data_IF_895538678787
#
_entry.id   IF_895538678787
#
_cell.length_a   1.000
_cell.length_b   1.000
_cell.length_c   1.000
_cell.angle_alpha   90.00
_cell.angle_beta   90.00
_cell.angle_gamma   90.00
#
_symmetry.space_group_name_H-M   'P 1'
#
loop_
_entity.id
_entity.type
_entity.pdbx_description
1 polymer ?
#
# COMPACT_ATOMS: atom_id res chain seq x y z
N UNK A 1 -11.52 -19.92 8.63
CA UNK A 1 -12.32 -19.34 9.65
C UNK A 1 -14.14 -18.74 9.06
N UNK A 2 -15.14 -18.89 9.86
CA UNK A 2 -16.55 -18.22 9.65
C UNK A 2 -17.04 -17.72 10.30
N UNK A 3 -17.04 -16.22 10.18
CA UNK A 3 -17.62 -15.06 10.68
C UNK A 3 -19.05 -14.98 10.13
N UNK A 4 -20.24 -14.74 10.96
CA UNK A 4 -21.37 -14.80 10.59
C UNK A 4 -21.86 -13.32 9.67
N UNK A 5 -22.48 -13.50 8.77
CA UNK A 5 -23.27 -12.39 8.03
C UNK A 5 -23.01 -11.18 8.51
N UNK A 6 -23.75 -11.22 9.99
CA UNK A 6 -23.98 -10.11 10.91
C UNK A 6 -23.08 -8.92 11.13
N UNK A 7 -21.52 -10.22 11.71
CA UNK A 7 -20.21 -9.76 12.27
C UNK A 7 -20.03 -8.72 11.07
N UNK A 8 -19.68 -9.80 9.67
CA UNK A 8 -18.82 -9.00 8.40
C UNK A 8 -19.76 -7.51 8.08
N UNK A 9 -21.19 -7.67 8.12
CA UNK A 9 -22.23 -6.20 7.96
C UNK A 9 -21.64 -5.12 9.07
N UNK A 10 -21.57 -5.67 10.25
CA UNK A 10 -21.03 -4.43 11.45
C UNK A 10 -19.27 -3.96 11.11
N UNK A 11 -18.50 -4.96 10.92
CA UNK A 11 -17.22 -4.64 10.76
C UNK A 11 -17.09 -3.95 9.41
N UNK A 12 -17.72 -3.88 8.40
CA UNK A 12 -17.93 -2.86 6.60
C UNK A 12 -18.62 -1.71 7.50
N UNK A 13 -19.57 -1.70 7.67
CA UNK A 13 -19.93 -0.50 8.57
C UNK A 13 -19.11 0.30 9.19
N UNK A 14 -18.63 0.03 10.16
CA UNK A 14 -17.68 0.65 11.04
C UNK A 14 -15.85 1.11 9.67
N UNK A 15 -15.88 0.13 9.13
CA UNK A 15 -14.86 0.16 8.10
C UNK A 15 -14.80 1.77 7.07
N UNK A 16 -15.97 1.81 6.56
CA UNK A 16 -16.60 2.46 5.46
C UNK A 16 -16.39 4.03 6.45
N UNK A 17 -17.30 4.00 7.44
CA UNK A 17 -17.84 5.27 8.62
C UNK A 17 -16.61 5.66 8.91
N UNK A 18 -15.45 5.09 9.41
CA UNK A 18 -13.99 5.65 10.42
C UNK A 18 -13.43 6.36 9.96
N UNK A 19 -12.67 7.05 10.29
CA UNK A 19 -11.82 8.61 9.92
C UNK A 19 -10.24 7.59 10.24
N UNK A 20 -9.34 6.73 10.90
CA UNK A 20 -8.16 6.38 10.31
C UNK A 20 -7.78 5.22 9.38
N UNK A 21 -6.98 5.06 8.85
CA UNK A 21 -6.56 4.50 8.06
C UNK A 21 -7.34 4.01 6.82
N UNK A 22 -7.24 5.13 6.13
CA UNK A 22 -8.04 5.96 4.35
C UNK A 22 -7.18 5.43 3.56
N UNK A 23 -5.80 5.47 3.86
CA UNK A 23 -4.28 4.60 2.67
C UNK A 23 -4.91 3.26 2.59
N UNK A 24 -5.05 2.32 3.80
CA UNK A 24 -5.66 1.53 3.73
C UNK A 24 -6.48 1.01 3.35
N UNK A 25 -7.42 1.68 3.29
CA UNK A 25 -8.89 1.71 2.88
C UNK A 25 -8.89 1.66 1.68
N UNK A 26 -7.98 2.69 0.85
CA UNK A 26 -7.88 2.42 -0.65
C UNK A 26 -7.70 1.13 -0.95
N UNK A 27 -6.63 0.29 -0.61
CA UNK A 27 -6.15 -1.33 -0.47
C UNK A 27 -7.74 -2.17 -0.92
N UNK A 28 -8.38 -1.69 0.68
CA UNK A 28 -9.23 -2.68 0.86
C UNK A 28 -10.34 -1.97 1.45
N UNK A 29 -11.65 -1.64 0.48
CA UNK A 29 -12.63 -1.01 0.76
C UNK A 29 -13.63 -1.73 0.88
N UNK A 30 -14.00 -3.30 0.67
CA UNK A 30 -14.79 -4.03 1.27
C UNK A 30 -14.22 -5.24 2.15
N UNK A 31 -14.55 -5.55 3.31
CA UNK A 31 -14.16 -6.62 3.98
C UNK A 31 -14.37 -7.99 3.31
N UNK A 32 -15.26 -8.11 2.81
CA UNK A 32 -15.90 -9.86 2.25
C UNK A 32 -14.79 -9.93 1.12
N UNK A 33 -14.68 -9.19 0.63
CA UNK A 33 -13.95 -9.00 -0.68
C UNK A 33 -12.34 -9.33 0.10
N UNK A 34 -11.95 -8.50 0.84
CA UNK A 34 -10.97 -9.06 1.64
C UNK A 34 -10.59 -10.42 1.99
N UNK A 35 -11.61 -10.95 2.64
CA UNK A 35 -11.22 -12.07 3.26
C UNK A 35 -11.49 -13.22 1.75
N UNK A 36 -11.73 -13.06 0.46
CA UNK A 36 -11.84 -13.93 -0.39
C UNK A 36 -10.17 -14.22 -1.32
N UNK A 37 -9.97 -12.65 -0.85
CA UNK A 37 -8.68 -12.82 -1.63
C UNK A 37 -7.31 -12.91 -1.18
N UNK A 38 -7.38 -14.98 -1.02
CA UNK A 38 -6.48 -15.24 -0.18
C UNK A 38 -5.39 -15.48 -0.50
N UNK A 39 -4.88 -14.63 -2.11
CA UNK A 39 -3.40 -13.95 -2.79
C UNK A 39 -2.99 -13.16 -2.05
N UNK A 40 -3.80 -12.48 -1.29
CA UNK A 40 -2.76 -10.85 -0.61
C UNK A 40 -2.87 -11.65 0.58
N UNK A 41 -1.54 -12.40 1.03
CA UNK A 41 -0.32 -12.69 1.96
C UNK A 41 0.56 -11.54 1.92
N UNK A 42 -0.15 -10.64 3.25
CA UNK A 42 0.73 -9.56 3.56
C UNK A 42 2.54 -10.18 4.02
N UNK A 43 3.56 -9.86 3.45
CA UNK A 43 4.51 -9.26 4.53
C UNK A 43 5.03 -8.05 5.43
N UNK A 44 6.31 -8.25 5.33
CA UNK A 44 6.88 -7.24 6.26
C UNK A 44 6.51 -5.60 5.40
N UNK A 45 6.89 -5.43 3.58
CA UNK A 45 7.21 -4.82 3.50
C UNK A 45 5.93 -4.25 2.41
N UNK A 46 4.80 -5.23 2.22
CA UNK A 46 3.97 -5.07 1.65
C UNK A 46 2.58 -4.96 2.73
N UNK A 47 3.10 -4.74 4.09
CA UNK A 47 2.44 -4.48 5.06
C UNK A 47 2.90 -2.67 5.34
N UNK A 48 4.08 -2.43 5.18
CA UNK A 48 4.80 -0.86 5.23
C UNK A 48 4.11 0.02 4.10
N UNK A 49 4.10 -0.41 3.05
CA UNK A 49 3.53 0.13 1.99
C UNK A 49 2.06 0.41 1.92
N UNK A 50 1.30 -0.63 2.49
CA UNK A 50 -0.77 -0.92 2.29
C UNK A 50 -0.94 -0.04 3.34
N UNK A 51 -0.60 -0.17 4.33
CA UNK A 51 -0.82 0.56 6.08
C UNK A 51 -0.50 1.67 5.82
N UNK A 52 0.75 2.33 5.14
CA UNK A 52 1.44 3.82 5.47
C UNK A 52 2.03 3.59 6.78
N UNK A 53 2.09 2.74 7.46
CA UNK A 53 2.77 2.54 8.68
C UNK A 53 4.64 1.82 8.87
N UNK A 54 5.11 2.42 7.87
CA UNK A 54 6.49 1.82 8.03
C UNK A 54 7.63 2.78 7.80
N UNK A 55 8.78 2.70 7.84
CA UNK A 55 10.01 3.70 7.81
C UNK A 55 9.76 4.87 6.94
N UNK A 56 8.82 5.34 6.57
CA UNK A 56 8.18 6.77 6.16
C UNK A 56 8.46 7.82 7.47
N UNK A 57 9.29 8.73 6.89
CA UNK A 57 9.94 9.93 7.91
C UNK A 57 8.96 10.55 8.21
N UNK A 58 7.68 11.17 7.93
CA UNK A 58 6.63 11.32 8.17
C UNK A 58 5.85 10.49 9.38
N UNK A 59 5.85 9.28 9.61
CA UNK A 59 5.48 8.71 10.69
C UNK A 59 6.52 8.29 11.43
N UNK A 60 7.63 8.33 11.15
CA UNK A 60 8.73 8.25 12.31
C UNK A 60 8.39 9.59 13.31
N UNK A 61 8.73 10.60 12.28
CA UNK A 61 8.04 11.98 12.63
C UNK A 61 7.01 12.18 13.55
N UNK A 62 5.89 11.95 13.30
CA UNK A 62 5.01 11.98 14.21
C UNK A 62 4.79 11.12 15.25
N UNK A 63 5.74 10.31 15.30
CA UNK A 63 5.94 9.24 16.86
C UNK A 63 7.24 10.11 17.46
N UNK A 64 8.04 10.98 16.87
CA UNK A 64 9.08 11.83 17.49
C UNK A 64 10.37 10.85 17.30
N UNK A 65 10.31 10.00 16.27
CA UNK A 65 11.38 9.00 16.38
C UNK A 65 12.25 9.26 15.15
N UNK A 66 12.23 10.55 14.19
CA UNK A 66 13.31 11.02 13.47
C UNK A 66 12.91 12.82 14.00
N UNK A 67 14.25 13.24 13.48
CA UNK A 67 14.40 14.80 13.29
C UNK A 67 14.11 15.20 12.02
N UNK A 68 13.84 14.69 11.01
CA UNK A 68 13.43 15.00 9.78
C UNK A 68 12.23 14.42 9.13
N UNK A 69 11.25 15.01 8.79
CA UNK A 69 9.94 14.57 7.87
C UNK A 69 9.95 14.42 6.48
N UNK A 70 11.06 14.50 5.64
CA UNK A 70 11.75 14.59 4.42
C UNK A 70 11.93 13.18 3.94
N UNK A 71 11.58 12.82 2.56
CA UNK A 71 11.63 12.06 1.94
C UNK A 71 13.43 12.23 1.55
N UNK A 72 14.03 11.03 1.45
CA UNK A 72 15.51 10.83 0.51
C UNK A 72 15.57 11.60 -0.87
N UNK A 73 14.03 12.01 -2.04
CA UNK A 73 13.96 12.71 -2.62
C UNK A 73 13.94 14.21 -2.41
N UNK A 74 14.04 14.46 -1.35
CA UNK A 74 13.04 15.96 -1.24
C UNK A 74 11.96 16.21 -0.68
N UNK A 75 11.39 15.36 -0.59
CA UNK A 75 9.53 15.92 -1.10
C UNK A 75 9.83 15.72 0.95
N UNK A 76 8.64 16.66 1.58
CA UNK A 76 7.72 17.17 2.72
C UNK A 76 7.05 16.31 2.99
N UNK A 77 6.86 15.28 2.54
CA UNK A 77 5.82 14.49 2.03
C UNK A 77 5.78 12.73 2.24
N UNK A 78 7.08 12.63 2.71
CA UNK A 78 7.68 10.58 2.38
C UNK A 78 6.95 9.74 3.04
N UNK A 79 5.63 9.74 2.02
CA UNK A 79 3.98 8.92 1.94
C UNK A 79 4.35 7.55 1.81
N UNK A 80 3.56 6.56 1.74
CA UNK A 80 3.38 5.55 0.99
C UNK A 80 2.87 5.72 -0.60
N UNK A 81 1.59 7.32 -0.27
CA UNK A 81 1.26 7.46 -1.37
C UNK A 81 2.54 8.07 -2.42
N UNK A 82 2.86 9.12 -1.74
CA UNK A 82 4.23 9.30 -2.25
C UNK A 82 5.13 8.07 -3.04
N UNK A 83 5.56 7.34 -2.47
CA UNK A 83 6.28 6.69 -2.92
C UNK A 83 5.88 5.85 -4.32
N UNK A 84 4.41 5.17 -3.99
CA UNK A 84 3.78 4.87 -4.70
C UNK A 84 3.23 5.53 -6.05
N UNK A 85 3.31 6.67 -6.24
CA UNK A 85 2.98 7.52 -7.43
C UNK A 85 4.18 8.65 -7.86
N UNK A 86 4.68 9.12 -6.88
CA UNK A 86 5.14 10.66 -7.36
C UNK A 86 6.39 10.36 -6.61
N UNK A 87 7.22 9.99 -6.32
CA UNK A 87 8.95 9.49 -5.85
C UNK A 87 9.63 9.52 -7.07
N UNK A 88 10.63 10.09 -7.42
CA UNK A 88 11.23 9.87 -8.37
C UNK A 88 12.49 8.58 -8.12
N UNK A 89 12.84 8.39 -6.52
CA UNK A 89 13.63 7.49 -6.86
C UNK A 89 12.63 6.15 -6.67
N UNK A 90 11.39 6.09 -6.74
CA UNK A 90 10.82 4.65 -7.36
C UNK A 90 10.42 4.53 -8.25
N UNK A 91 10.44 5.62 -9.31
CA UNK A 91 9.96 5.95 -10.57
C UNK A 91 10.40 4.68 -11.67
N UNK A 92 11.43 3.67 -11.58
CA UNK A 92 11.82 2.70 -12.06
C UNK A 92 10.85 1.39 -12.07
N UNK A 93 10.66 1.29 -10.72
CA UNK A 93 10.01 0.01 -9.98
C UNK A 93 8.32 0.49 -10.40
N UNK A 94 8.30 1.65 -10.10
CA UNK A 94 6.82 2.24 -10.69
C UNK A 94 6.62 1.98 -12.03
N UNK A 95 7.30 2.14 -13.09
CA UNK A 95 7.46 2.05 -14.58
C UNK A 95 6.67 0.53 -14.60
N UNK A 96 7.75 -0.42 -13.86
CA UNK A 96 7.41 -1.72 -14.01
C UNK A 96 6.12 -2.14 -13.53
N UNK A 97 5.70 -1.68 -12.34
CA UNK A 97 3.93 -2.42 -11.95
C UNK A 97 3.21 -1.06 -12.71
N UNK A 98 3.01 0.17 -13.60
CA UNK A 98 2.48 0.47 -14.36
C UNK A 98 1.98 -0.13 -15.92
N UNK A 99 3.02 -1.14 -15.96
CA UNK A 99 3.19 -1.63 -17.39
C UNK A 99 2.20 -3.23 -17.09
N UNK A 100 2.28 -3.92 -15.56
CA UNK A 100 1.48 -4.87 -15.28
C UNK A 100 0.14 -4.67 -15.30
N UNK A 101 -0.27 -2.86 -14.66
CA UNK A 101 -1.75 -2.88 -14.26
C UNK A 101 -1.88 -2.28 -15.80
N UNK A 102 -1.45 -1.81 -17.21
CA UNK A 102 -1.90 -1.64 -17.91
C UNK A 102 -2.09 -3.05 -18.95
N UNK A 103 -0.97 -3.88 -18.55
CA UNK A 103 -1.17 -5.50 -19.08
C UNK A 103 -2.87 -6.22 -18.77
N UNK A 104 -3.27 -5.94 -17.99
CA UNK A 104 -4.34 -6.14 -16.85
C UNK A 104 -5.43 -5.24 -17.34
N UNK A 105 -5.73 -4.27 -17.85
CA UNK A 105 -6.41 -3.62 -18.84
C UNK A 105 -6.87 -2.45 -18.10
N UNK A 106 -5.73 -1.94 -17.17
CA UNK A 106 -6.59 -0.61 -16.41
C UNK A 106 -5.43 0.73 -16.42
N UNK A 107 -5.62 1.84 -16.60
CA UNK A 107 -4.85 2.87 -17.00
C UNK A 107 -3.99 2.88 -15.41
N UNK A 108 -2.68 3.63 -15.86
CA UNK A 108 -2.35 4.12 -14.63
C UNK A 108 -1.78 5.98 -14.70
N UNK A 109 -2.02 6.47 -13.38
CA UNK A 109 -1.94 5.19 -12.16
C UNK A 109 -3.57 4.81 -11.58
N UNK A 110 -3.95 3.72 -11.13
CA UNK A 110 -4.84 3.14 -10.71
C UNK A 110 -5.38 3.12 -9.55
N UNK A 111 -6.70 2.81 -9.19
CA UNK A 111 -7.00 2.95 -7.74
C UNK A 111 -6.23 1.66 -7.19
N UNK A 112 -5.87 1.61 -5.87
CA UNK A 112 -5.18 0.37 -5.43
C UNK A 112 -5.65 -0.68 -5.07
N UNK A 113 -6.81 -0.66 -4.89
CA UNK A 113 -8.03 -1.40 -4.94
C UNK A 113 -7.84 -2.79 -6.34
N UNK A 114 -7.76 -2.14 -7.24
CA UNK A 114 -7.46 -2.67 -8.45
C UNK A 114 -6.71 -3.82 -7.89
N UNK A 115 -5.36 -3.15 -7.96
CA UNK A 115 -3.91 -3.80 -7.51
C UNK A 115 -3.84 -5.11 -6.81
N UNK A 116 -5.34 -5.01 -6.05
CA UNK A 116 -5.25 -6.46 -5.23
C UNK A 116 -6.31 -7.57 -5.78
N UNK A 117 -6.99 -7.11 -6.89
CA UNK A 117 -7.76 -8.01 -7.16
C UNK A 117 -7.79 -9.51 -8.21
N UNK A 118 -5.87 -9.91 -8.12
CA UNK A 118 -5.78 -10.91 -8.66
C UNK A 118 -4.13 -11.26 -8.41
N UNK A 119 -4.11 -12.45 -8.09
CA UNK A 119 -2.48 -12.68 -7.70
C UNK A 119 -1.23 -12.17 -8.64
N UNK A 120 -1.68 -12.26 -9.90
CA UNK A 120 -0.50 -11.65 -10.70
C UNK A 120 -0.32 -10.01 -10.19
N UNK A 121 -1.36 -9.30 -10.22
CA UNK A 121 -1.22 -7.71 -9.52
C UNK A 121 -0.73 -7.73 -8.11
N UNK A 122 -1.05 -8.41 -7.18
CA UNK A 122 -0.58 -8.11 -6.21
C UNK A 122 0.98 -8.95 -5.84
N UNK A 123 1.37 -10.36 -6.45
CA UNK A 123 2.73 -10.33 -6.69
C UNK A 123 3.34 -9.22 -7.42
N UNK A 124 2.99 -7.84 -8.13
CA UNK A 124 3.38 -6.82 -8.64
C UNK A 124 3.55 -5.45 -7.80
N UNK A 125 2.48 -5.50 -6.49
CA UNK A 125 2.63 -5.02 -5.57
C UNK A 125 3.72 -5.06 -4.55
N UNK A 126 3.98 -6.33 -4.25
CA UNK A 126 4.83 -7.12 -3.94
C UNK A 126 6.56 -6.93 -3.45
N UNK A 127 6.40 -6.65 -5.27
CA UNK A 127 7.73 -6.67 -5.96
C UNK A 127 8.08 -5.31 -6.03
N UNK A 128 6.88 -4.31 -6.44
CA UNK A 128 7.51 -2.94 -5.64
C UNK A 128 7.64 -2.11 -4.69
N UNK A 129 6.80 -3.15 -3.48
CA UNK A 129 7.36 -3.05 -1.77
C UNK A 129 8.67 -3.11 -1.69
N UNK A 130 9.03 -4.49 -1.99
CA UNK A 130 10.39 -4.83 -1.52
C UNK A 130 11.40 -4.12 -2.25
N UNK A 131 11.50 -3.68 -3.54
CA UNK A 131 12.18 -3.03 -4.15
C UNK A 131 12.56 -1.72 -3.94
N UNK A 132 11.17 -1.34 -2.83
CA UNK A 132 11.66 0.31 -2.92
C UNK A 132 11.65 0.41 -1.18
N UNK A 133 11.40 -0.56 -0.39
CA UNK A 133 11.38 -0.58 1.18
C UNK A 133 12.72 -1.60 1.69
N UNK A 134 12.75 -2.23 0.71
CA UNK A 134 13.77 -3.17 1.62
C UNK A 134 15.55 -2.31 1.31
N UNK A 135 16.02 -1.94 2.26
CA UNK A 135 17.57 -1.12 2.74
C UNK A 135 18.17 -2.05 1.89
N UNK A 136 18.79 -1.99 0.69
CA UNK A 136 19.91 -2.46 0.50
C UNK A 136 20.92 -1.62 0.86
N UNK A 137 21.65 -1.98 2.29
CA UNK A 137 22.83 -0.92 3.07
C UNK A 137 23.87 -0.46 2.19
N UNK A 138 23.69 0.27 1.49
CA UNK A 138 25.10 0.96 0.82
C UNK A 138 25.89 1.50 1.99
N UNK A 139 26.18 0.53 2.86
CA UNK A 139 27.57 0.89 3.67
C UNK A 139 28.80 0.24 3.33
#
# INVERSE_FOLDING_TARGET
MRYSAETIDLWQRAWVTHEKGRWTFTWFPDVRARLERVWCIMDHYTSQLMSGHGDFNAKLHELNLRGDAVCRCGSPQPTAEHLLYECPLSSQEREKLAVVVRAAGADWPCDPEFMTRSDVMFQAVKRFAHATLCRTDEG
#
